data_IF_197310017740
#
_entry.id   IF_197310017740
#
_cell.length_a   1.000
_cell.length_b   1.000
_cell.length_c   1.000
_cell.angle_alpha   90.00
_cell.angle_beta   90.00
_cell.angle_gamma   90.00
#
_symmetry.space_group_name_H-M   'P 1'
#
loop_
_entity.id
_entity.type
_entity.pdbx_description
1 polymer ?
#
# COMPACT_ATOMS: atom_id res chain seq x y z
N UNK A 1 22.16 -2.12 -27.04
CA UNK A 1 21.20 -1.11 -26.19
C UNK A 1 21.93 -2.10 -24.48
N UNK A 2 22.70 -0.79 -23.98
CA UNK A 2 23.09 -1.39 -22.68
C UNK A 2 22.61 -1.30 -21.53
N UNK A 3 22.04 -2.77 -21.16
CA UNK A 3 21.06 -2.63 -19.83
C UNK A 3 22.40 -1.59 -18.64
N UNK A 4 21.65 -0.63 -18.32
CA UNK A 4 22.45 -0.40 -16.62
C UNK A 4 22.24 -1.00 -15.72
N UNK A 5 22.99 -1.95 -15.29
CA UNK A 5 22.90 -3.05 -14.34
C UNK A 5 22.67 -1.54 -13.02
N UNK A 6 21.41 -1.64 -11.87
CA UNK A 6 21.31 -1.17 -11.16
C UNK A 6 22.17 -1.79 -9.86
N UNK A 7 23.16 -1.32 -9.51
CA UNK A 7 23.94 -1.57 -8.45
C UNK A 7 23.13 -1.79 -6.90
N UNK A 8 22.57 -3.03 -6.77
CA UNK A 8 22.10 -3.52 -5.76
C UNK A 8 22.89 -4.05 -4.67
N UNK A 9 24.24 -3.92 -4.98
CA UNK A 9 25.16 -4.80 -3.98
C UNK A 9 24.98 -3.82 -1.96
N UNK A 10 24.67 -2.79 -2.56
CA UNK A 10 24.70 -2.19 -0.82
C UNK A 10 23.24 -2.48 0.15
N UNK A 11 22.19 -3.23 0.30
CA UNK A 11 21.37 -3.40 0.85
C UNK A 11 21.69 -5.08 1.37
N UNK A 12 22.64 -5.13 2.41
CA UNK A 12 23.11 -6.12 3.62
C UNK A 12 21.49 -6.47 4.18
N UNK A 13 20.11 -7.58 3.30
CA UNK A 13 19.16 -8.09 4.25
C UNK A 13 19.00 -8.13 5.87
N UNK A 14 18.76 -7.68 5.84
CA UNK A 14 18.04 -8.00 7.43
C UNK A 14 17.45 -8.71 7.63
N UNK A 15 17.84 -9.13 9.01
CA UNK A 15 17.27 -10.27 10.11
C UNK A 15 16.87 -9.79 11.25
N UNK A 16 15.08 -10.04 11.29
CA UNK A 16 14.83 -10.06 12.39
C UNK A 16 14.98 -10.99 13.66
N UNK A 17 15.17 -10.58 14.81
CA UNK A 17 15.32 -11.14 16.21
C UNK A 17 13.39 -11.38 16.79
N UNK A 18 13.04 -12.35 17.08
CA UNK A 18 11.61 -12.17 17.39
C UNK A 18 11.14 -11.23 18.54
N UNK A 19 12.22 -11.36 19.29
CA UNK A 19 11.83 -10.00 20.12
C UNK A 19 11.60 -8.93 19.96
N UNK A 20 11.81 -8.03 18.57
CA UNK A 20 11.16 -7.01 18.21
C UNK A 20 9.23 -6.74 17.60
N UNK A 21 8.74 -8.32 17.53
CA UNK A 21 7.35 -8.42 17.32
C UNK A 21 6.75 -9.18 18.42
N UNK A 22 7.27 -8.96 19.97
CA UNK A 22 6.19 -9.24 21.01
C UNK A 22 5.36 -7.97 21.15
N UNK A 23 4.00 -7.95 21.35
CA UNK A 23 2.86 -7.18 20.80
C UNK A 23 2.54 -6.80 20.27
N UNK A 24 2.51 -7.09 18.79
CA UNK A 24 2.30 -7.05 17.79
C UNK A 24 1.18 -8.25 17.11
N UNK A 25 0.06 -8.14 18.04
CA UNK A 25 -1.20 -9.37 17.66
C UNK A 25 -2.23 -9.32 16.76
N UNK A 26 -1.70 -8.24 15.85
CA UNK A 26 -3.03 -8.32 14.59
C UNK A 26 -2.08 -9.01 13.38
N UNK A 27 -2.87 -9.66 12.22
CA UNK A 27 -2.26 -9.82 11.02
C UNK A 27 -1.08 -8.52 10.13
N UNK A 28 -1.80 -7.67 10.75
CA UNK A 28 -1.26 -6.08 10.11
C UNK A 28 -0.07 -5.67 10.12
N UNK A 29 0.72 -6.24 11.50
CA UNK A 29 1.95 -5.89 11.63
C UNK A 29 3.15 -5.56 10.66
N UNK A 30 2.91 -6.02 9.52
CA UNK A 30 3.74 -5.70 8.45
C UNK A 30 3.55 -4.36 7.64
N UNK A 31 2.31 -3.86 8.23
CA UNK A 31 2.02 -2.69 7.76
C UNK A 31 2.83 -1.60 8.33
N UNK A 32 3.36 -1.54 9.81
CA UNK A 32 4.20 -0.69 10.53
C UNK A 32 5.05 -0.66 9.96
N UNK A 33 5.57 -2.09 9.64
CA UNK A 33 7.66 -2.24 8.84
C UNK A 33 7.28 -1.04 7.73
N UNK A 34 6.60 -1.56 6.78
CA UNK A 34 6.38 -0.98 5.54
C UNK A 34 6.66 0.65 5.90
N UNK A 35 5.93 1.31 6.66
CA UNK A 35 5.50 2.66 7.32
C UNK A 35 7.32 2.64 7.62
N UNK A 36 7.70 2.12 8.35
CA UNK A 36 8.74 2.39 9.03
C UNK A 36 10.03 2.28 8.02
N UNK A 37 10.06 1.29 7.08
CA UNK A 37 11.05 1.65 6.24
C UNK A 37 11.07 2.79 5.35
N UNK A 38 9.85 2.90 4.66
CA UNK A 38 9.78 4.31 3.96
C UNK A 38 10.01 5.72 4.57
N UNK A 39 9.84 5.99 6.13
CA UNK A 39 10.57 6.63 6.93
C UNK A 39 12.16 6.91 7.41
N UNK A 40 12.56 5.77 6.36
CA UNK A 40 13.98 5.80 6.18
C UNK A 40 14.52 5.08 7.88
N UNK A 41 14.12 4.31 8.48
CA UNK A 41 14.48 3.71 9.99
C UNK A 41 14.72 2.20 9.31
N UNK A 42 16.33 2.35 10.09
CA UNK A 42 17.25 1.47 9.46
C UNK A 42 16.96 -0.12 9.95
N UNK A 43 15.83 -0.42 10.41
CA UNK A 43 15.45 -1.30 11.20
C UNK A 43 14.19 -1.92 10.44
N UNK A 44 13.62 -1.33 9.57
CA UNK A 44 12.12 -2.24 9.02
C UNK A 44 12.63 -3.41 8.53
N UNK A 45 12.59 -4.67 9.05
CA UNK A 45 13.26 -5.99 8.00
C UNK A 45 11.70 -6.71 7.64
N UNK A 46 11.29 -6.76 6.50
CA UNK A 46 10.02 -7.21 5.82
C UNK A 46 10.31 -8.80 6.00
N UNK A 47 9.06 -9.61 6.41
CA UNK A 47 9.55 -10.98 6.19
C UNK A 47 10.21 -11.40 4.61
N UNK A 48 10.93 -12.09 4.17
CA UNK A 48 11.19 -12.41 3.00
C UNK A 48 10.15 -14.06 2.54
N UNK A 49 10.05 -14.23 1.02
CA UNK A 49 9.47 -15.01 0.80
C UNK A 49 10.47 -16.22 -0.14
N UNK A 50 11.58 -16.63 0.71
CA UNK A 50 12.64 -17.52 0.04
C UNK A 50 12.34 -18.90 0.56
N UNK A 51 11.77 -19.21 0.55
CA UNK A 51 11.70 -20.50 0.07
C UNK A 51 11.76 -21.46 1.74
N UNK A 52 11.96 -20.52 3.20
CA UNK A 52 11.78 -21.29 4.28
C UNK A 52 10.39 -21.36 4.56
N UNK A 53 9.72 -22.53 5.79
CA UNK A 53 8.36 -21.93 5.74
C UNK A 53 8.31 -20.55 6.74
N UNK A 54 8.02 -19.75 5.93
CA UNK A 54 7.16 -18.87 6.81
C UNK A 54 6.61 -19.27 7.03
N UNK A 55 6.18 -18.69 8.32
CA UNK A 55 4.62 -18.98 9.50
C UNK A 55 3.46 -18.22 8.93
N UNK A 56 2.40 -18.53 8.97
CA UNK A 56 1.10 -17.78 8.49
C UNK A 56 1.00 -16.59 8.78
N UNK A 57 1.58 -16.27 9.74
CA UNK A 57 1.52 -14.97 10.48
C UNK A 57 2.24 -13.74 9.76
N UNK A 58 3.52 -14.18 9.35
CA UNK A 58 4.74 -13.88 8.63
C UNK A 58 3.98 -13.42 7.11
N UNK A 59 3.34 -14.69 6.34
CA UNK A 59 3.25 -14.86 4.92
C UNK A 59 1.51 -13.05 4.94
N UNK A 60 1.25 -12.97 6.05
CA UNK A 60 -0.07 -12.60 6.36
C UNK A 60 0.58 -10.78 5.86
N UNK A 61 1.11 -11.04 6.76
CA UNK A 61 2.09 -9.43 7.26
C UNK A 61 2.94 -9.01 5.70
N UNK A 62 3.34 -10.04 5.70
CA UNK A 62 4.07 -9.74 3.61
C UNK A 62 3.05 -8.89 2.82
N UNK A 63 1.69 -9.90 2.74
CA UNK A 63 1.18 -9.42 1.95
C UNK A 63 0.15 -7.77 2.73
N UNK A 64 0.08 -7.79 3.80
CA UNK A 64 -0.67 -6.64 3.97
C UNK A 64 0.16 -5.01 3.75
N UNK A 65 1.38 -5.70 3.71
CA UNK A 65 2.24 -4.63 3.68
C UNK A 65 2.31 -3.86 2.78
N UNK A 66 2.30 -4.72 1.66
CA UNK A 66 2.28 -4.51 -0.03
C UNK A 66 1.01 -3.94 -0.23
N UNK A 67 -0.15 -4.72 -0.01
CA UNK A 67 -1.22 -4.31 -0.06
C UNK A 67 -1.90 -2.67 0.58
N UNK A 68 -1.35 -2.34 2.09
CA UNK A 68 -1.69 -1.21 2.09
C UNK A 68 -0.93 0.09 1.77
N UNK A 69 0.17 -0.08 0.98
CA UNK A 69 1.05 0.47 0.19
C UNK A 69 0.37 1.02 -1.12
N UNK A 70 -0.56 0.16 -1.67
CA UNK A 70 -1.72 -0.03 -2.94
C UNK A 70 -2.65 0.71 -2.41
N UNK A 71 -3.16 0.53 -1.58
CA UNK A 71 -5.00 0.86 -1.67
C UNK A 71 -4.81 1.99 -0.78
N UNK A 72 -4.02 2.17 0.44
CA UNK A 72 -3.83 3.71 1.40
C UNK A 72 -2.75 4.67 1.03
N UNK A 73 -1.98 4.05 0.51
CA UNK A 73 -0.75 4.93 0.18
C UNK A 73 -0.71 5.81 -1.32
N UNK A 74 -1.33 4.62 -2.28
CA UNK A 74 -1.37 5.00 -3.24
C UNK A 74 -2.59 5.10 -3.64
N UNK A 75 -3.46 4.90 -3.12
CA UNK A 75 -5.34 5.24 -3.01
C UNK A 75 -5.75 4.75 -4.39
N UNK A 76 -5.38 3.48 -4.54
CA UNK A 76 -5.88 2.81 -5.68
C UNK A 76 -6.78 1.99 -5.03
N UNK A 77 -7.84 2.16 -5.70
CA UNK A 77 -9.04 1.35 -5.32
C UNK A 77 -9.33 -0.40 -6.49
N UNK A 78 -8.14 0.02 -7.60
CA UNK A 78 -8.30 -1.20 -8.39
C UNK A 78 -6.58 -2.06 -8.19
N UNK A 79 -6.16 -2.50 -7.11
CA UNK A 79 -4.81 -3.19 -7.03
C UNK A 79 -4.32 -3.50 -8.28
N UNK A 80 -4.94 -4.22 -9.02
CA UNK A 80 -4.71 -5.43 -9.86
C UNK A 80 -4.72 -4.33 -11.40
N UNK A 81 -5.62 -3.35 -11.33
CA UNK A 81 -5.40 -2.63 -12.66
C UNK A 81 -4.32 -1.50 -12.74
N UNK A 82 -4.03 -1.23 -11.36
CA UNK A 82 -2.41 -0.19 -10.97
C UNK A 82 -1.71 -0.87 -11.21
N UNK A 83 -0.77 -2.09 -11.05
CA UNK A 83 0.13 -2.57 -10.84
C UNK A 83 0.06 -2.86 -12.77
N UNK A 84 -1.11 -3.55 -13.47
CA UNK A 84 -0.36 -3.92 -14.92
C UNK A 84 -0.41 -2.67 -15.38
N UNK A 85 -0.84 -1.56 -15.24
CA UNK A 85 -0.86 -0.66 -16.13
C UNK A 85 0.51 -0.04 -15.89
N UNK A 86 0.88 -0.02 -14.70
CA UNK A 86 2.51 0.37 -14.06
C UNK A 86 3.34 -0.75 -14.67
N UNK A 87 3.04 -2.03 -14.96
CA UNK A 87 3.51 -2.76 -16.02
C UNK A 87 4.51 -2.79 -16.81
N UNK A 88 3.13 -2.44 -17.67
CA UNK A 88 2.99 -2.06 -19.14
C UNK A 88 3.53 -1.34 -19.74
N UNK A 89 3.81 -0.16 -18.86
CA UNK A 89 4.23 1.12 -18.95
C UNK A 89 5.83 1.19 -18.78
N UNK A 90 6.41 -0.61 -18.62
CA UNK A 90 7.87 -0.75 -18.00
C UNK A 90 8.83 -0.64 -16.59
N UNK A 91 7.76 -0.11 -16.00
CA UNK A 91 7.82 -0.23 -14.31
C UNK A 91 8.74 1.36 -14.28
N UNK A 92 8.05 2.68 -14.52
CA UNK A 92 9.25 3.40 -14.41
C UNK A 92 9.30 4.02 -12.99
N UNK A 93 10.31 4.46 -13.30
CA UNK A 93 11.18 4.46 -11.69
C UNK A 93 9.93 6.44 -11.05
N UNK A 94 10.70 6.85 -9.68
CA UNK A 94 10.44 7.60 -9.51
C UNK A 94 9.25 8.79 -8.98
N UNK A 95 8.70 7.40 -8.31
CA UNK A 95 7.59 7.40 -6.94
C UNK A 95 8.15 6.55 -6.04
N UNK A 96 7.96 7.10 -4.92
CA UNK A 96 8.79 6.37 -3.73
C UNK A 96 7.93 5.17 -3.03
N UNK A 97 6.32 5.25 -3.52
CA UNK A 97 6.14 3.57 -2.92
C UNK A 97 5.97 2.72 -4.01
N UNK A 98 5.98 3.04 -5.68
CA UNK A 98 6.35 1.67 -6.47
C UNK A 98 7.86 1.29 -6.26
N UNK A 99 8.73 2.53 -6.23
CA UNK A 99 9.91 2.08 -6.20
C UNK A 99 10.37 1.17 -4.82
N UNK A 100 9.99 1.62 -4.21
CA UNK A 100 9.95 0.64 -2.65
C UNK A 100 8.96 -0.96 -2.97
N UNK A 101 8.08 -0.77 -3.20
CA UNK A 101 7.35 -2.21 -4.12
C UNK A 101 8.03 -3.00 -5.03
N UNK A 102 8.81 -2.20 -5.71
CA UNK A 102 9.78 -2.34 -6.68
C UNK A 102 11.24 -3.87 -6.16
N UNK A 103 11.58 -2.37 -5.05
CA UNK A 103 12.59 -3.28 -3.92
C UNK A 103 12.86 -4.40 -3.27
N UNK A 104 11.17 -4.53 -2.96
CA UNK A 104 11.22 -5.41 -1.98
C UNK A 104 10.59 -6.50 -2.53
N UNK A 105 9.02 -6.75 -3.01
CA UNK A 105 8.19 -7.32 -3.35
C UNK A 105 8.63 -8.34 -5.39
N UNK A 106 9.38 -6.86 -6.06
CA UNK A 106 10.01 -6.91 -7.43
C UNK A 106 11.09 -8.03 -6.88
N UNK A 107 12.26 -7.57 -6.10
CA UNK A 107 13.38 -8.18 -5.62
C UNK A 107 13.12 -9.89 -5.35
N UNK A 108 11.84 -9.93 -4.55
CA UNK A 108 11.85 -11.29 -4.33
C UNK A 108 11.11 -12.00 -4.85
N UNK A 109 10.69 -11.63 -6.16
CA UNK A 109 10.06 -12.49 -7.47
C UNK A 109 8.49 -13.17 -7.21
N UNK A 110 7.85 -12.33 -5.92
CA UNK A 110 6.55 -12.33 -5.24
C UNK A 110 5.30 -11.52 -6.33
N UNK A 111 5.72 -10.41 -6.61
CA UNK A 111 4.78 -9.33 -7.18
C UNK A 111 3.67 -9.58 -8.18
N UNK A 112 4.29 -10.86 -9.13
CA UNK A 112 3.88 -11.05 -10.38
C UNK A 112 2.72 -11.87 -9.22
N UNK A 113 2.88 -12.49 -8.85
CA UNK A 113 1.83 -13.82 -7.63
C UNK A 113 0.47 -12.55 -7.51
N UNK A 114 1.03 -11.74 -6.88
CA UNK A 114 0.32 -10.43 -6.30
C UNK A 114 -0.75 -9.92 -7.32
N UNK A 115 -0.20 -9.38 -8.43
CA UNK A 115 -0.99 -9.03 -9.73
C UNK A 115 -1.81 -9.89 -10.03
N UNK A 116 -1.58 -11.30 -10.46
CA UNK A 116 -1.88 -12.56 -10.61
C UNK A 116 -3.42 -12.33 -9.39
N UNK A 117 -3.44 -12.49 -8.19
CA UNK A 117 -4.14 -12.97 -7.45
C UNK A 117 -5.07 -11.49 -7.56
N UNK A 118 -4.63 -10.25 -7.53
CA UNK A 118 -5.80 -9.23 -7.71
C UNK A 118 -6.57 -8.76 -9.20
N UNK A 119 -5.71 -9.55 -10.34
CA UNK A 119 -6.59 -9.53 -11.56
C UNK A 119 -7.60 -10.38 -11.31
N UNK A 120 -7.23 -11.71 -11.41
CA UNK A 120 -8.78 -12.56 -10.84
C UNK A 120 -9.63 -12.44 -9.69
N UNK A 121 -8.88 -11.16 -8.84
CA UNK A 121 -9.91 -10.97 -8.01
C UNK A 121 -10.39 -9.24 -7.97
N UNK A 122 -10.02 -8.70 -9.39
CA UNK A 122 -10.63 -7.61 -9.81
C UNK A 122 -12.22 -7.36 -9.24
N UNK A 123 -13.10 -7.66 -9.25
CA UNK A 123 -14.28 -7.67 -9.14
C UNK A 123 -14.58 -7.45 -7.31
N UNK A 124 -13.99 -8.30 -6.61
CA UNK A 124 -13.99 -8.19 -5.45
C UNK A 124 -13.13 -6.54 -4.53
N UNK A 125 -12.43 -5.94 -5.55
CA UNK A 125 -11.84 -4.28 -4.96
C UNK A 125 -13.46 -3.34 -6.01
N UNK A 126 -14.11 -3.92 -6.53
CA UNK A 126 -14.89 -2.96 -7.54
C UNK A 126 -16.28 -2.24 -6.25
N UNK A 127 -16.52 -2.69 -4.98
CA UNK A 127 -17.44 -2.48 -4.38
C UNK A 127 -16.55 -0.96 -3.83
N UNK A 128 -17.07 0.09 -4.35
CA UNK A 128 -17.60 1.21 -3.62
C UNK A 128 -18.41 2.20 -4.54
N UNK A 129 -18.64 3.54 -4.15
CA UNK A 129 -19.51 4.27 -4.25
C UNK A 129 -18.79 5.23 -5.87
N UNK A 130 -18.15 4.02 -7.04
CA UNK A 130 -17.47 4.68 -7.98
C UNK A 130 -18.01 3.95 -9.21
N UNK A 131 -17.59 4.04 -10.15
CA UNK A 131 -17.50 3.51 -11.59
C UNK A 131 -16.94 2.27 -11.55
N UNK A 132 -17.23 1.27 -11.76
CA UNK A 132 -16.62 -0.18 -12.05
C UNK A 132 -15.32 -0.01 -12.56
N UNK A 133 -13.76 -0.44 -12.16
CA UNK A 133 -13.27 -0.81 -12.94
C UNK A 133 -13.44 -1.32 -14.11
N UNK A 134 -12.76 -0.91 -15.51
CA UNK A 134 -13.13 -2.00 -16.37
C UNK A 134 -12.17 -2.99 -16.26
N UNK A 135 -13.12 -4.42 -16.90
CA UNK A 135 -12.49 -5.16 -16.61
C UNK A 135 -10.98 -5.71 -17.02
N UNK A 136 -10.45 -6.59 -16.48
CA UNK A 136 -9.15 -6.94 -17.35
C UNK A 136 -9.61 -7.81 -18.73
N UNK A 137 -8.09 -7.53 -19.68
CA UNK A 137 -8.48 -8.21 -20.73
C UNK A 137 -8.51 -9.51 -20.68
N UNK A 138 -9.24 -10.54 -21.63
CA UNK A 138 -8.62 -11.94 -21.70
C UNK A 138 -7.76 -12.36 -21.42
N UNK A 139 -6.24 -11.98 -22.07
CA UNK A 139 -5.20 -11.72 -22.14
C UNK A 139 -4.30 -11.95 -20.49
N UNK A 140 -4.70 -10.53 -20.14
CA UNK A 140 -4.66 -10.56 -18.78
C UNK A 140 -4.77 -11.51 -17.69
N UNK A 141 -6.41 -12.09 -17.65
CA UNK A 141 -6.98 -13.44 -17.02
C UNK A 141 -6.40 -14.60 -17.48
N UNK A 142 -5.67 -14.84 -18.66
CA UNK A 142 -5.14 -15.91 -19.09
C UNK A 142 -3.99 -16.03 -18.35
N UNK A 143 -2.94 -14.87 -18.51
CA UNK A 143 -1.46 -14.72 -17.88
C UNK A 143 -1.55 -14.73 -16.29
N UNK A 144 -2.50 -14.23 -15.81
CA UNK A 144 -2.63 -14.48 -14.21
C UNK A 144 -3.09 -15.95 -13.82
N UNK A 145 -4.07 -16.69 -14.54
CA UNK A 145 -4.02 -18.50 -14.39
C UNK A 145 -2.92 -18.68 -14.48
N UNK A 146 -2.16 -18.82 -15.62
CA UNK A 146 -0.82 -19.25 -15.75
C UNK A 146 0.07 -19.27 -14.58
N UNK A 147 -0.02 -17.83 -14.06
CA UNK A 147 1.03 -17.27 -12.51
C UNK A 147 0.12 -18.41 -11.49
N UNK A 148 -0.85 -18.50 -11.28
CA UNK A 148 -1.56 -18.61 -10.33
C UNK A 148 -1.11 -20.44 -9.75
N UNK A 149 -1.24 -21.35 -11.55
CA UNK A 149 -0.92 -22.23 -11.53
C UNK A 149 0.32 -22.82 -10.79
N UNK A 150 1.15 -21.67 -10.98
CA UNK A 150 2.51 -22.09 -10.30
C UNK A 150 2.93 -22.88 -8.74
N UNK A 151 3.78 -23.78 -8.86
CA UNK A 151 4.11 -24.52 -7.62
C UNK A 151 4.93 -23.17 -6.55
N UNK A 152 4.27 -23.36 -5.22
CA UNK A 152 5.68 -22.30 -4.07
C UNK A 152 4.12 -21.16 -4.32
N UNK A 153 3.23 -21.21 -4.58
CA UNK A 153 2.37 -19.57 -4.63
C UNK A 153 0.70 -20.06 -4.09
N UNK A 154 0.83 -21.16 -3.24
CA UNK A 154 -0.52 -21.97 -3.05
C UNK A 154 -1.09 -20.86 -1.80
N UNK A 155 -0.52 -20.39 -0.86
CA UNK A 155 -1.07 -19.30 -0.35
C UNK A 155 -1.90 -17.94 -0.57
N UNK A 156 -1.80 -17.56 -1.65
CA UNK A 156 -2.95 -17.04 -2.29
C UNK A 156 -4.01 -17.81 -3.13
N UNK A 157 -4.13 -18.97 -3.03
CA UNK A 157 -5.08 -19.85 -3.77
C UNK A 157 -5.81 -20.29 -2.60
N UNK A 158 -7.30 -20.54 -2.69
CA UNK A 158 -8.09 -20.96 -1.88
C UNK A 158 -9.04 -19.92 -1.71
N UNK A 159 -10.16 -19.74 -1.88
CA UNK A 159 -11.18 -18.76 -1.67
C UNK A 159 -11.11 -17.60 -2.27
N UNK A 160 -11.80 -16.41 -2.22
CA UNK A 160 -12.14 -15.15 -3.10
C UNK A 160 -10.76 -14.10 -2.30
N UNK A 161 -10.13 -14.26 -0.99
CA UNK A 161 -9.48 -13.72 -0.48
C UNK A 161 -8.61 -14.43 0.75
N UNK A 162 -7.76 -15.24 0.31
CA UNK A 162 -7.44 -16.11 1.07
C UNK A 162 -6.05 -15.04 2.16
N UNK A 163 -5.08 -14.73 1.78
CA UNK A 163 -4.74 -13.21 2.53
C UNK A 163 -5.24 -12.47 3.41
N UNK A 164 -6.79 -12.43 3.51
CA UNK A 164 -7.85 -11.52 3.82
C UNK A 164 -7.75 -10.23 3.63
N UNK A 165 -6.96 -9.65 2.74
CA UNK A 165 -6.55 -8.21 2.17
C UNK A 165 -7.93 -7.37 1.94
N UNK A 166 -7.93 -6.34 2.69
CA UNK A 166 -9.42 -5.25 2.97
C UNK A 166 -9.27 -4.30 1.90
N UNK A 167 -9.87 -3.10 2.13
CA UNK A 167 -10.10 -2.04 1.86
C UNK A 167 -8.89 -1.32 2.25
N UNK A 168 -8.45 -0.03 1.93
CA UNK A 168 -7.65 0.96 2.71
C UNK A 168 -8.14 1.28 4.16
N UNK A 169 -9.85 1.44 4.63
CA UNK A 169 -10.33 1.83 5.50
C UNK A 169 -9.71 0.06 6.68
N UNK A 170 -9.89 -0.52 6.28
CA UNK A 170 -9.77 -1.97 6.73
C UNK A 170 -8.14 -2.00 7.02
N UNK A 171 -6.93 -2.02 5.94
CA UNK A 171 -5.80 -1.71 6.02
C UNK A 171 -5.39 -0.89 7.43
N UNK A 172 -6.08 0.53 7.20
CA UNK A 172 -5.32 1.57 8.09
C UNK A 172 -6.02 1.05 9.47
N UNK A 173 -7.15 0.53 9.85
CA UNK A 173 -7.53 0.61 11.25
C UNK A 173 -6.91 -0.11 12.41
N UNK A 174 -5.49 -1.21 12.05
CA UNK A 174 -4.36 -0.96 12.72
C UNK A 174 -3.82 0.35 13.03
N UNK A 175 -3.73 1.42 12.37
CA UNK A 175 -3.08 2.60 12.55
C UNK A 175 -3.70 3.20 13.86
N UNK A 176 -4.03 3.09 14.48
CA UNK A 176 -4.79 3.93 15.71
C UNK A 176 -3.71 4.12 16.96
N UNK A 177 -4.22 5.36 17.53
CA UNK A 177 -3.78 6.02 18.89
C UNK A 177 -4.94 5.76 20.20
N UNK A 178 -4.54 5.43 21.53
CA UNK A 178 -5.68 5.87 22.74
C UNK A 178 -5.96 6.94 22.64
N UNK A 179 -5.12 8.18 22.31
CA UNK A 179 -5.83 9.76 21.69
C UNK A 179 -7.17 9.70 20.63
N UNK A 180 -7.29 10.75 21.01
CA UNK A 180 -8.31 11.39 19.90
C UNK A 180 -7.25 12.17 19.03
N UNK A 181 -7.97 11.77 17.37
CA UNK A 181 -6.85 12.00 16.27
C UNK A 181 -7.52 13.99 16.23
N UNK A 182 -6.25 14.60 15.44
CA UNK A 182 -6.60 16.51 15.89
C UNK A 182 -5.74 16.51 14.11
N UNK A 183 -6.67 17.65 13.45
CA UNK A 183 -6.60 18.07 11.97
C UNK A 183 -6.66 19.16 12.35
N UNK A 184 -5.16 19.63 12.46
CA UNK A 184 -4.57 21.45 12.77
C UNK A 184 -3.73 21.82 11.03
N UNK A 185 -4.62 22.87 11.07
CA UNK A 185 -4.08 23.91 9.93
C UNK A 185 -2.65 24.50 10.22
N UNK A 186 -1.69 24.21 9.53
CA UNK A 186 -0.07 24.71 9.96
C UNK A 186 0.05 26.12 8.80
N UNK A 187 -0.82 26.06 7.63
CA UNK A 187 -0.74 27.29 7.16
C UNK A 187 -1.78 26.85 5.51
N UNK A 188 -2.58 28.23 6.13
CA UNK A 188 -3.89 28.17 5.17
C UNK A 188 -3.51 28.55 3.76
N UNK A 189 -2.64 29.84 3.45
CA UNK A 189 -2.00 30.31 2.24
C UNK A 189 -1.90 29.01 1.17
N UNK A 190 -0.76 28.18 1.92
CA UNK A 190 0.32 26.89 1.01
C UNK A 190 -0.74 25.98 1.07
N UNK A 191 -1.98 25.88 1.88
CA UNK A 191 -2.85 24.81 1.96
C UNK A 191 -2.06 23.79 2.47
N UNK A 192 -1.29 23.37 4.00
CA UNK A 192 -0.52 22.50 4.33
C UNK A 192 -1.70 22.66 5.99
N UNK A 193 -2.04 21.20 6.00
CA UNK A 193 -2.24 21.24 7.83
C UNK A 193 -1.34 19.52 7.87
N UNK A 194 -1.71 19.14 9.03
CA UNK A 194 -1.13 18.44 9.96
C UNK A 194 -2.17 17.43 10.45
N UNK A 195 -2.45 16.36 10.78
CA UNK A 195 -2.75 15.50 10.97
C UNK A 195 -2.23 14.19 11.93
N UNK A 196 -2.49 14.54 13.25
CA UNK A 196 -2.53 13.39 13.92
C UNK A 196 -3.36 12.18 14.20
N UNK A 197 -3.06 11.10 13.54
CA UNK A 197 -4.06 10.03 13.83
C UNK A 197 -4.78 9.58 15.46
N UNK A 198 -5.76 9.10 15.27
CA UNK A 198 -6.13 9.05 16.99
C UNK A 198 -6.88 7.10 16.98
N UNK A 199 -7.57 7.40 18.02
CA UNK A 199 -8.65 6.03 18.24
C UNK A 199 -9.30 5.42 16.98
N UNK A 200 -8.85 5.78 15.75
CA UNK A 200 -9.74 5.09 14.55
C UNK A 200 -8.72 5.11 13.67
N UNK A 201 -9.06 4.28 12.84
CA UNK A 201 -7.93 3.67 11.80
C UNK A 201 -8.12 5.30 10.80
N UNK A 202 -6.70 5.87 10.23
CA UNK A 202 -6.49 7.24 10.59
C UNK A 202 -6.65 7.55 9.15
N UNK A 203 -7.52 6.97 7.98
CA UNK A 203 -7.45 6.81 6.59
C UNK A 203 -8.95 7.49 6.44
N UNK A 204 -9.92 6.64 6.81
CA UNK A 204 -11.31 6.97 7.52
C UNK A 204 -11.54 8.73 8.09
N UNK A 205 -10.69 8.44 9.03
CA UNK A 205 -10.66 9.18 9.99
C UNK A 205 -10.61 10.85 9.97
N UNK A 206 -9.30 10.64 8.84
CA UNK A 206 -8.80 11.77 7.81
C UNK A 206 -9.73 11.96 6.55
N UNK A 207 -10.37 11.13 5.98
CA UNK A 207 -11.17 11.03 5.02
C UNK A 207 -12.45 12.16 5.50
N UNK A 208 -12.95 11.73 6.51
CA UNK A 208 -13.86 12.63 6.95
C UNK A 208 -13.56 13.77 7.76
N UNK A 209 -12.37 13.87 8.35
CA UNK A 209 -12.04 15.53 8.66
C UNK A 209 -11.53 16.47 7.69
N UNK A 210 -11.22 15.46 6.13
CA UNK A 210 -11.41 16.39 5.23
C UNK A 210 -12.43 17.00 4.94
N UNK A 211 -13.39 17.24 5.33
CA UNK A 211 -14.73 18.28 5.29
C UNK A 211 -14.43 19.65 6.38
N UNK A 212 -13.34 19.12 7.06
CA UNK A 212 -12.76 20.54 8.46
C UNK A 212 -12.14 21.30 7.72
N UNK A 213 -11.59 20.88 6.91
CA UNK A 213 -10.32 22.20 6.12
C UNK A 213 -11.43 23.08 4.92
N UNK A 214 -10.86 24.10 4.89
CA UNK A 214 -11.57 25.38 4.22
C UNK A 214 -11.41 24.81 3.07
N UNK A 215 -13.17 24.69 2.39
CA UNK A 215 -13.10 24.90 0.86
C UNK A 215 -12.21 25.91 0.03
N UNK A 216 -11.34 25.59 -0.50
CA UNK A 216 -10.46 25.76 -1.57
C UNK A 216 -10.36 25.23 -2.96
N UNK A 217 -10.47 25.62 -4.03
CA UNK A 217 -10.82 25.30 -4.81
C UNK A 217 -9.51 25.15 -5.77
N UNK A 218 -8.98 24.02 -5.73
CA UNK A 218 -9.35 22.89 -5.89
C UNK A 218 -8.23 21.49 -5.57
N UNK A 219 -8.89 21.53 -3.98
CA UNK A 219 -8.15 20.49 -3.01
C UNK A 219 -7.22 20.34 -2.72
N UNK A 220 -6.12 21.45 -2.79
CA UNK A 220 -4.85 21.37 -3.08
C UNK A 220 -4.39 21.33 -1.46
N UNK A 221 -4.86 20.90 -0.48
CA UNK A 221 -4.35 20.44 0.66
C UNK A 221 -3.07 19.46 0.15
N UNK A 222 -2.45 19.74 1.20
CA UNK A 222 -1.32 18.81 1.81
C UNK A 222 -1.31 18.33 3.30
N UNK A 223 -1.54 17.43 3.76
CA UNK A 223 -1.83 17.35 4.75
C UNK A 223 -0.98 15.99 5.46
N UNK A 224 0.31 16.28 5.92
CA UNK A 224 1.48 15.71 6.38
C UNK A 224 0.27 14.33 7.96
N UNK A 225 0.80 13.96 7.81
CA UNK A 225 0.05 11.92 8.92
C UNK A 225 1.13 11.64 9.44
N UNK A 226 0.76 12.16 10.85
CA UNK A 226 1.77 11.27 11.78
C UNK A 226 0.61 10.56 12.61
N UNK A 227 1.35 9.69 13.23
CA UNK A 227 0.83 8.27 14.20
C UNK A 227 1.53 8.58 15.54
N UNK A 228 1.51 8.66 16.67
CA UNK A 228 2.10 8.85 18.09
C UNK A 228 3.53 7.55 17.95
N UNK A 229 2.95 6.66 17.73
CA UNK A 229 3.82 5.66 17.87
C UNK A 229 4.88 4.87 16.60
N UNK A 230 4.04 5.16 15.45
CA UNK A 230 4.76 4.92 14.25
C UNK A 230 5.81 5.82 13.96
N UNK A 231 5.54 7.47 14.22
CA UNK A 231 5.60 9.07 13.32
C UNK A 231 5.20 9.37 12.20
N UNK A 232 6.10 9.44 11.37
CA UNK A 232 5.61 10.27 10.07
C UNK A 232 4.68 9.22 8.96
N UNK A 233 4.11 9.29 8.89
CA UNK A 233 3.18 8.14 7.24
C UNK A 233 3.28 8.92 5.84
N UNK A 234 3.14 9.71 5.87
CA UNK A 234 3.15 10.42 4.47
C UNK A 234 2.43 11.86 4.10
N UNK A 235 2.84 12.44 3.38
CA UNK A 235 1.55 13.45 2.79
C UNK A 235 0.61 13.22 1.86
N UNK A 236 -0.33 13.25 2.78
CA UNK A 236 -1.52 13.13 1.85
C UNK A 236 -2.45 14.48 1.33
N UNK A 237 -2.97 13.68 -0.02
CA UNK A 237 -3.92 14.66 -0.86
C UNK A 237 -5.34 13.67 -1.27
N UNK A 238 -6.67 14.50 -0.84
CA UNK A 238 -7.51 13.74 -1.12
C UNK A 238 -7.72 14.34 -2.99
N UNK A 239 -7.83 13.57 -3.91
CA UNK A 239 -8.20 13.28 -5.65
C UNK A 239 -9.86 13.78 -5.15
N UNK A 240 -10.00 14.57 -6.25
CA UNK A 240 -11.49 15.17 -6.69
C UNK A 240 -11.65 14.39 -7.43
N UNK A 241 -10.82 13.30 -8.19
CA UNK A 241 -12.22 12.50 -9.12
C UNK A 241 -12.22 11.35 -8.58
N UNK A 242 -11.41 10.84 -7.95
CA UNK A 242 -11.77 9.15 -6.76
C UNK A 242 -12.33 9.29 -5.80
N UNK A 243 -12.41 10.70 -4.86
CA UNK A 243 -12.36 10.79 -3.67
C UNK A 243 -11.22 10.26 -3.10
N UNK A 244 -10.32 9.59 -3.24
CA UNK A 244 -9.85 8.75 -2.24
C UNK A 244 -8.29 9.80 -1.77
N UNK A 245 -7.99 9.48 -0.74
CA UNK A 245 -6.53 9.97 -0.24
C UNK A 245 -5.53 9.17 -0.51
N UNK A 246 -4.39 9.80 -1.00
CA UNK A 246 -3.02 9.24 -1.71
C UNK A 246 -1.94 10.15 -1.34
N UNK A 247 -0.66 9.35 -1.55
CA UNK A 247 0.50 10.15 -1.29
C UNK A 247 1.43 10.56 -2.78
N UNK A 248 2.23 10.91 -2.90
CA UNK A 248 2.62 11.09 -4.59
C UNK A 248 2.03 11.91 -5.44
N UNK A 249 2.40 11.56 -6.31
CA UNK A 249 2.40 12.19 -7.79
C UNK A 249 0.50 11.65 -8.49
N UNK A 250 -0.36 12.93 -8.57
CA UNK A 250 -1.78 12.43 -8.84
C UNK A 250 -1.53 11.31 -10.57
N UNK A 251 -0.66 11.14 -10.98
CA UNK A 251 -0.73 10.59 -12.32
C UNK A 251 -0.56 9.04 -11.99
N UNK A 252 0.51 8.74 -10.98
CA UNK A 252 0.41 7.69 -10.16
C UNK A 252 -0.60 6.88 -9.33
N UNK A 253 -1.56 7.89 -8.86
CA UNK A 253 -2.62 7.35 -8.10
C UNK A 253 -3.50 6.82 -9.30
N UNK A 254 -3.97 7.72 -10.54
CA UNK A 254 -4.91 7.60 -11.36
C UNK A 254 -4.50 6.13 -12.34
N UNK A 255 -3.14 5.37 -11.97
CA UNK A 255 -2.90 3.37 -12.58
C UNK A 255 -4.35 2.95 -12.38
N UNK A 256 -4.49 3.08 -10.44
CA UNK A 256 -5.24 1.87 -10.19
C UNK A 256 -7.36 2.80 -9.85
N UNK A 257 -7.36 3.87 -10.83
CA UNK A 257 -8.92 4.29 -10.27
C UNK A 257 -9.08 4.53 -11.53
#
# INVERSE_FOLDING_TARGET
>A
MTFRTYDASNMNRFRLVDAQLEGLTTNSWGIELVLRALAGSRAAILPTADGKEIDHAQYLAYWHGLHFLIVARLGWRDPGRGLRAWRDQGRPPGDTTLDFIASVWGQDQTLDAYIAWATINHANFAYGNGRPSEPPSEAWMRWARQVQDRPGLELLDGGSNPPHLGSAEDESDSIHDDEPGALTIVDSTRRRAIYLSGRHGFYEDLRTRWKELPDVAPNNWRVEVFNRRLGYLGEYRLSRTTGRLHVGKHSVHMLGN
#
